data_IF_216120296909
#
_entry.id   IF_216120296909
#
_cell.length_a   1.000
_cell.length_b   1.000
_cell.length_c   1.000
_cell.angle_alpha   90.00
_cell.angle_beta   90.00
_cell.angle_gamma   90.00
#
_symmetry.space_group_name_H-M   'P 1'
#
loop_
_entity.id
_entity.type
_entity.pdbx_description
1 polymer ?
#
# COMPACT_ATOMS: atom_id res chain seq x y z
N UNK A 1 8.72 -10.42 1.06
CA UNK A 1 9.32 -9.25 0.03
C UNK A 1 8.03 -8.20 0.36
N UNK A 2 7.06 -8.90 0.06
CA UNK A 2 5.75 -7.75 -0.40
C UNK A 2 5.27 -7.12 1.11
N UNK A 3 5.27 -7.59 1.93
CA UNK A 3 5.54 -7.11 3.48
C UNK A 3 6.03 -5.74 3.81
N UNK A 4 7.58 -5.87 2.99
CA UNK A 4 8.40 -4.78 2.94
C UNK A 4 7.85 -3.73 1.85
N UNK A 5 7.74 -3.83 0.63
CA UNK A 5 7.21 -3.22 0.09
C UNK A 5 5.49 -2.46 0.55
N UNK A 6 4.73 -3.21 0.81
CA UNK A 6 3.68 -2.65 1.85
C UNK A 6 4.06 -1.62 2.52
N UNK A 7 4.91 -1.95 3.63
CA UNK A 7 5.48 -1.13 4.78
C UNK A 7 6.08 0.09 4.14
N UNK A 8 6.91 0.06 3.16
CA UNK A 8 7.83 1.29 2.30
C UNK A 8 6.46 2.10 1.66
N UNK A 9 5.71 1.92 1.20
CA UNK A 9 4.71 2.64 0.38
C UNK A 9 4.00 3.16 1.75
N UNK A 10 3.25 2.46 2.65
CA UNK A 10 2.98 3.20 4.00
C UNK A 10 3.76 3.95 4.41
N UNK A 11 4.74 4.12 4.53
CA UNK A 11 5.66 5.59 4.95
C UNK A 11 5.37 6.86 3.81
N UNK A 12 5.61 6.36 2.95
CA UNK A 12 5.71 7.41 1.92
C UNK A 12 4.23 7.84 1.87
N UNK A 13 3.05 7.16 2.30
CA UNK A 13 1.69 7.83 1.81
C UNK A 13 2.07 8.75 3.48
N UNK A 14 2.19 8.32 4.12
CA UNK A 14 2.21 9.24 5.41
C UNK A 14 3.12 10.27 5.74
N UNK A 15 4.08 10.16 4.92
CA UNK A 15 5.12 11.58 4.44
C UNK A 15 4.26 12.38 3.49
N UNK A 16 3.45 11.87 2.84
CA UNK A 16 2.76 12.91 2.03
C UNK A 16 1.87 13.53 2.66
N UNK A 17 0.70 12.65 2.93
CA UNK A 17 -0.16 12.98 3.67
C UNK A 17 -0.07 14.03 5.23
N UNK A 18 1.32 14.06 5.86
CA UNK A 18 2.33 15.00 6.42
C UNK A 18 2.65 16.38 5.92
N UNK A 19 2.77 16.15 4.05
CA UNK A 19 3.04 17.61 3.71
C UNK A 19 1.91 18.01 3.40
N UNK A 20 1.94 19.78 3.46
CA UNK A 20 1.33 20.80 2.28
C UNK A 20 1.03 20.78 1.37
N UNK A 21 1.73 19.57 0.53
CA UNK A 21 1.32 19.69 -1.19
C UNK A 21 -0.19 20.08 -1.71
N UNK A 22 -0.58 21.07 -2.20
CA UNK A 22 -2.00 21.43 -2.69
C UNK A 22 -2.83 20.06 -3.64
N UNK A 23 -2.27 19.33 -4.22
CA UNK A 23 -3.09 17.90 -4.77
C UNK A 23 -2.48 16.86 -3.63
N UNK A 24 -2.12 17.08 -3.08
CA UNK A 24 -2.20 15.81 -1.55
C UNK A 24 -3.64 16.43 -0.58
N UNK A 25 -3.79 17.42 -0.33
CA UNK A 25 -4.84 18.27 0.62
C UNK A 25 -6.25 17.88 -0.17
N UNK A 26 -6.19 17.93 -2.06
CA UNK A 26 -7.66 17.43 -2.20
C UNK A 26 -8.15 16.05 -3.00
N UNK A 27 -7.06 15.15 -2.66
CA UNK A 27 -7.06 14.05 -2.66
C UNK A 27 -6.82 12.92 -1.11
N UNK A 28 -6.83 14.13 -0.17
CA UNK A 28 -6.23 13.65 1.35
C UNK A 28 -7.11 12.72 1.73
N UNK A 29 -8.99 12.41 1.29
CA UNK A 29 -9.91 11.56 2.02
C UNK A 29 -9.47 10.21 1.39
N UNK A 30 -9.24 9.75 -0.21
CA UNK A 30 -8.26 9.02 -1.12
C UNK A 30 -7.21 8.10 -0.53
N UNK A 31 -6.55 9.13 0.34
CA UNK A 31 -4.90 8.64 0.83
C UNK A 31 -4.90 7.92 1.75
N UNK A 32 -6.15 8.45 2.41
CA UNK A 32 -6.12 7.80 4.31
C UNK A 32 -7.00 6.59 3.88
N UNK A 33 -8.14 6.43 2.67
CA UNK A 33 -8.78 5.23 2.36
C UNK A 33 -7.58 4.17 2.23
N UNK A 34 -7.04 4.21 1.22
CA UNK A 34 -5.81 3.63 0.78
C UNK A 34 -4.92 3.14 1.88
N UNK A 35 -4.04 4.10 2.27
CA UNK A 35 -3.85 3.79 3.89
C UNK A 35 -4.40 2.75 4.86
N UNK A 36 -5.29 2.94 5.19
CA UNK A 36 -6.18 2.00 5.91
C UNK A 36 -6.49 0.39 5.40
N UNK A 37 -6.29 0.53 4.00
CA UNK A 37 -6.48 -0.40 2.87
C UNK A 37 -5.21 -1.40 3.23
N UNK A 38 -4.16 -0.78 2.92
CA UNK A 38 -2.49 -0.72 3.27
C UNK A 38 -2.58 -1.98 4.16
N UNK A 39 -3.16 -1.03 5.41
CA UNK A 39 -2.90 -1.77 6.79
C UNK A 39 -3.50 -3.13 6.99
N UNK A 40 -5.11 -3.06 6.62
CA UNK A 40 -5.52 -4.01 6.34
C UNK A 40 -5.15 -5.80 6.03
N UNK A 41 -4.23 -5.00 4.91
CA UNK A 41 -3.63 -5.90 3.85
C UNK A 41 -2.55 -6.48 4.16
N UNK A 42 -1.26 -5.57 5.07
CA UNK A 42 -0.28 -5.97 5.84
C UNK A 42 -0.39 -6.80 7.05
N UNK A 43 -1.72 -6.91 7.62
CA UNK A 43 -2.09 -7.52 8.79
C UNK A 43 -2.84 -9.12 8.14
N UNK A 44 -2.98 -9.15 6.90
CA UNK A 44 -3.57 -9.91 6.02
C UNK A 44 -2.78 -11.32 6.02
N UNK A 45 -1.19 -10.37 5.09
CA UNK A 45 -0.26 -11.31 5.01
C UNK A 45 0.80 -11.50 5.72
N UNK A 46 0.73 -10.97 6.89
CA UNK A 46 1.62 -11.53 8.61
C UNK A 46 0.75 -12.99 8.62
N UNK A 47 -0.70 -12.91 8.54
CA UNK A 47 -1.44 -14.10 9.41
C UNK A 47 -1.49 -14.88 7.89
N UNK A 48 -1.78 -14.85 6.74
CA UNK A 48 -1.12 -15.85 6.01
C UNK A 48 -0.05 -16.40 5.66
N UNK A 49 1.13 -15.67 6.19
CA UNK A 49 2.44 -16.64 6.36
C UNK A 49 2.34 -17.46 7.50
N UNK A 50 1.68 -17.23 8.41
CA UNK A 50 1.57 -18.15 9.73
C UNK A 50 1.30 -19.36 9.36
N UNK A 51 0.16 -19.36 8.77
CA UNK A 51 -0.65 -20.36 7.73
C UNK A 51 0.02 -21.52 6.78
N UNK A 52 0.68 -22.66 6.92
CA UNK A 52 1.18 -23.41 6.14
C UNK A 52 0.58 -24.08 4.95
N UNK A 53 -0.74 -23.14 4.85
CA UNK A 53 -1.74 -24.02 3.93
C UNK A 53 -2.49 -22.81 3.37
N UNK A 54 -1.89 -22.95 1.98
CA UNK A 54 -2.60 -21.82 0.94
C UNK A 54 -1.29 -21.25 -0.01
N UNK A 55 -0.79 -22.24 -1.16
CA UNK A 55 0.36 -21.54 -1.50
C UNK A 55 0.11 -21.64 -2.94
N UNK A 56 -1.05 -21.56 -3.88
CA UNK A 56 -0.92 -20.49 -4.98
C UNK A 56 -1.91 -19.63 -5.03
N UNK A 57 -3.20 -19.60 -4.58
CA UNK A 57 -4.33 -18.21 -4.16
C UNK A 57 -3.89 -16.95 -3.36
N UNK A 58 -2.42 -17.42 -2.33
CA UNK A 58 -1.79 -16.69 -1.48
C UNK A 58 -1.11 -15.53 -2.44
N UNK A 59 0.00 -16.59 -2.92
CA UNK A 59 0.80 -16.19 -4.04
C UNK A 59 0.51 -15.53 -5.34
N UNK A 60 -0.44 -15.57 -5.86
CA UNK A 60 -1.17 -15.23 -7.20
C UNK A 60 -1.81 -12.87 -6.22
N UNK A 61 -2.27 -13.26 -5.11
CA UNK A 61 -2.77 -12.02 -4.24
C UNK A 61 -1.64 -11.31 -4.02
N UNK A 62 -0.56 -12.00 -3.63
CA UNK A 62 0.96 -10.57 -3.13
C UNK A 62 1.06 -10.58 -4.23
N UNK A 63 1.21 -11.33 -5.24
CA UNK A 63 1.62 -10.61 -6.49
C UNK A 63 1.21 -9.53 -7.09
N UNK A 64 -0.04 -9.89 -7.57
CA UNK A 64 -1.33 -8.75 -7.88
C UNK A 64 -0.96 -7.62 -7.12
N UNK A 65 -0.93 -7.56 -5.81
CA UNK A 65 -1.11 -6.36 -4.72
C UNK A 65 0.61 -5.72 -4.68
N UNK A 66 1.43 -6.16 -5.47
CA UNK A 66 2.88 -5.69 -6.00
C UNK A 66 2.61 -4.68 -7.03
N UNK A 67 1.88 -5.58 -7.86
CA UNK A 67 1.45 -4.77 -9.17
C UNK A 67 0.61 -3.24 -8.19
N UNK A 68 -0.60 -3.26 -8.03
CA UNK A 68 -1.10 -2.41 -7.60
C UNK A 68 -0.35 -1.06 -6.74
N UNK A 69 0.33 -1.71 -5.87
CA UNK A 69 1.34 -0.62 -4.91
C UNK A 69 2.06 -0.01 -5.81
N UNK A 70 2.77 -0.47 -6.79
CA UNK A 70 3.28 -0.15 -7.73
C UNK A 70 2.62 1.36 -8.87
N UNK A 71 1.50 1.22 -8.98
CA UNK A 71 0.92 1.93 -9.69
C UNK A 71 0.09 2.62 -8.77
N UNK A 72 0.27 2.90 -7.53
CA UNK A 72 -0.14 3.49 -6.65
C UNK A 72 0.89 4.83 -5.66
N UNK A 73 1.95 3.94 -6.14
CA UNK A 73 3.46 4.55 -6.04
C UNK A 73 3.46 5.74 -7.02
N UNK A 74 3.39 5.32 -8.35
CA UNK A 74 3.21 6.40 -9.70
C UNK A 74 2.26 8.21 -9.23
N UNK A 75 1.12 7.35 -8.60
CA UNK A 75 0.00 8.27 -8.65
C UNK A 75 0.76 8.91 -7.68
N UNK A 76 0.93 8.52 -6.27
CA UNK A 76 1.60 9.37 -5.10
C UNK A 76 3.17 10.61 -5.86
N UNK A 77 3.26 10.05 -6.51
CA UNK A 77 4.29 10.55 -7.44
C UNK A 77 4.13 11.52 -8.01
N UNK A 78 3.07 11.59 -9.02
CA UNK A 78 2.27 12.91 -9.70
C UNK A 78 1.70 13.81 -8.53
N UNK A 79 0.76 13.74 -7.69
CA UNK A 79 0.72 14.07 -6.63
C UNK A 79 1.55 15.05 -5.71
N UNK A 80 3.08 14.92 -5.56
CA UNK A 80 3.56 15.45 -5.01
C UNK A 80 4.52 16.01 -6.23
N UNK A 81 4.48 16.33 -7.31
CA UNK A 81 4.99 17.22 -8.84
C UNK A 81 4.22 18.11 -8.15
#
# INVERSE_FOLDING_TARGET
MVDAVVGVFLDDLINALTSEGRKVIEFRDEFENMKSQLYLLQSFLKDAKKSKRKDHIVRALVDRLRELIHEAEDILADCQL
#
